data_IF_611912762242
#
_entry.id   IF_611912762242
#
_cell.length_a   1.000
_cell.length_b   1.000
_cell.length_c   1.000
_cell.angle_alpha   90.00
_cell.angle_beta   90.00
_cell.angle_gamma   90.00
#
_symmetry.space_group_name_H-M   'P 1'
#
loop_
_entity.id
_entity.type
_entity.pdbx_description
1 polymer ?
#
# COMPACT_ATOMS: atom_id res chain seq x y z
N UNK A 1 -24.93 -4.47 -13.03
CA UNK A 1 -24.00 -4.81 -12.81
C UNK A 1 -22.73 -4.39 -13.94
N UNK A 2 -21.91 -3.62 -12.97
CA UNK A 2 -20.54 -2.74 -14.00
C UNK A 2 -19.05 -4.00 -14.32
N UNK A 3 -19.10 -3.66 -15.47
CA UNK A 3 -17.96 -4.60 -16.34
C UNK A 3 -16.81 -4.00 -16.36
N UNK A 4 -15.72 -4.71 -16.00
CA UNK A 4 -14.57 -4.23 -15.63
C UNK A 4 -13.05 -5.12 -16.30
N UNK A 5 -12.67 -4.34 -17.41
CA UNK A 5 -11.77 -4.75 -18.21
C UNK A 5 -10.17 -4.79 -17.45
N UNK A 6 -9.80 -6.22 -16.56
CA UNK A 6 -8.64 -6.38 -15.40
C UNK A 6 -7.23 -6.51 -16.51
N UNK A 7 -7.33 -6.02 -17.80
CA UNK A 7 -5.82 -5.62 -18.52
C UNK A 7 -5.64 -4.16 -18.88
N UNK A 8 -6.40 -3.34 -18.24
CA UNK A 8 -6.41 -1.85 -18.76
C UNK A 8 -5.64 -1.35 -17.82
N UNK A 9 -4.30 -0.28 -18.34
CA UNK A 9 -3.74 0.15 -17.09
C UNK A 9 -2.74 -0.59 -17.62
N UNK A 10 -1.94 -0.61 -15.94
CA UNK A 10 -1.47 -1.30 -15.31
C UNK A 10 -1.81 -2.73 -15.46
N UNK A 11 -2.75 -3.15 -16.04
CA UNK A 11 -3.18 -4.49 -16.07
C UNK A 11 -2.82 -5.56 -14.61
N UNK A 12 -2.27 -5.17 -13.67
CA UNK A 12 -1.95 -6.16 -12.57
C UNK A 12 -2.97 -6.24 -11.40
N UNK A 13 -2.49 -6.30 -9.86
CA UNK A 13 -3.17 -6.47 -9.10
C UNK A 13 -4.09 -6.13 -8.55
N UNK A 14 -3.10 -4.81 -8.30
CA UNK A 14 -4.42 -3.19 -8.08
C UNK A 14 -5.62 -3.23 -8.44
N UNK A 15 -5.71 -2.89 -9.55
CA UNK A 15 -6.42 -2.34 -10.22
C UNK A 15 -8.27 -3.79 -9.67
N UNK A 16 -8.25 -4.93 -9.37
CA UNK A 16 -8.98 -5.65 -8.53
C UNK A 16 -8.99 -5.46 -7.44
N UNK A 17 -8.19 -5.01 -6.52
CA UNK A 17 -8.28 -4.73 -5.16
C UNK A 17 -9.20 -3.45 -5.02
N UNK A 18 -8.52 -2.35 -5.92
CA UNK A 18 -9.84 -1.05 -5.87
C UNK A 18 -10.90 -1.24 -6.54
N UNK A 19 -11.02 -1.84 -7.43
CA UNK A 19 -12.60 -2.40 -7.66
C UNK A 19 -13.39 -2.91 -6.39
N UNK A 20 -12.68 -4.26 -6.06
CA UNK A 20 -13.80 -4.88 -5.18
C UNK A 20 -13.84 -3.83 -4.09
N UNK A 21 -12.91 -2.90 -3.43
CA UNK A 21 -13.17 -2.06 -2.67
C UNK A 21 -14.38 -0.75 -2.75
N UNK A 22 -14.22 -0.54 -3.86
CA UNK A 22 -15.37 0.65 -4.37
C UNK A 22 -16.71 -0.29 -4.55
N UNK A 23 -16.28 -1.22 -5.31
CA UNK A 23 -17.85 -2.15 -5.23
C UNK A 23 -18.58 -2.21 -3.75
N UNK A 24 -17.59 -2.52 -2.54
CA UNK A 24 -18.65 -2.29 -1.56
C UNK A 24 -18.93 -1.30 -1.08
N UNK A 25 -18.13 -0.11 -1.30
CA UNK A 25 -18.63 0.98 -0.67
C UNK A 25 -19.63 1.66 -1.39
N UNK A 26 -19.89 1.62 -2.55
CA UNK A 26 -21.12 1.91 -2.97
C UNK A 26 -22.12 0.56 -3.75
N UNK A 27 -21.77 -0.20 -3.04
CA UNK A 27 -22.54 -1.36 -3.62
C UNK A 27 -23.29 -2.08 -4.69
N UNK A 28 -22.43 -1.29 -5.56
CA UNK A 28 -22.63 -1.78 -7.13
C UNK A 28 -21.54 -3.05 -7.36
N UNK A 29 -22.29 -4.11 -7.74
CA UNK A 29 -22.04 -5.35 -8.28
C UNK A 29 -21.39 -5.33 -9.63
N UNK A 30 -20.42 -5.91 -9.62
CA UNK A 30 -19.18 -6.20 -10.37
C UNK A 30 -18.78 -6.99 -11.19
N UNK A 31 -18.81 -7.00 -12.21
CA UNK A 31 -17.87 -8.27 -13.27
C UNK A 31 -16.60 -7.66 -14.06
N UNK A 32 -15.13 -8.36 -13.04
CA UNK A 32 -13.93 -8.17 -13.52
C UNK A 32 -13.46 -9.15 -14.33
N UNK A 33 -12.85 -8.89 -15.65
CA UNK A 33 -12.54 -9.91 -16.50
C UNK A 33 -11.16 -9.66 -16.87
N UNK A 34 -10.19 -10.41 -17.44
CA UNK A 34 -8.49 -10.55 -18.00
C UNK A 34 -7.73 -10.29 -16.50
N UNK A 35 -8.46 -10.75 -15.75
CA UNK A 35 -7.19 -10.45 -14.32
C UNK A 35 -5.77 -11.08 -14.70
N UNK A 36 -4.99 -9.63 -14.49
CA UNK A 36 -3.78 -9.86 -14.64
C UNK A 36 -3.43 -10.43 -16.23
N UNK A 37 -4.21 -10.01 -17.14
CA UNK A 37 -3.85 -10.43 -17.96
C UNK A 37 -2.22 -10.50 -18.91
N UNK A 38 -1.82 -9.14 -18.55
CA UNK A 38 -0.50 -9.05 -18.74
C UNK A 38 0.87 -8.88 -18.51
N UNK A 39 0.94 -9.76 -17.09
CA UNK A 39 1.24 -10.15 -16.17
C UNK A 39 1.81 -11.51 -16.57
N UNK A 40 3.26 -12.19 -15.98
CA UNK A 40 4.03 -13.17 -16.52
C UNK A 40 3.20 -14.78 -16.08
N UNK A 41 2.43 -14.36 -15.07
CA UNK A 41 1.21 -15.39 -14.21
C UNK A 41 0.03 -14.71 -14.52
N UNK A 42 -0.45 -14.28 -15.20
CA UNK A 42 -2.26 -14.35 -15.34
C UNK A 42 -2.92 -14.98 -14.04
N UNK A 43 -4.35 -14.22 -13.80
CA UNK A 43 -5.11 -14.34 -12.84
C UNK A 43 -5.00 -14.22 -11.45
N UNK A 44 -6.00 -14.30 -10.37
CA UNK A 44 -5.92 -14.42 -9.41
C UNK A 44 -4.61 -15.12 -8.49
N UNK A 45 -3.73 -14.49 -8.25
CA UNK A 45 -2.38 -15.43 -7.18
C UNK A 45 -3.22 -15.34 -5.56
N UNK A 46 -2.68 -16.09 -4.60
CA UNK A 46 -3.49 -16.64 -3.33
C UNK A 46 -3.18 -15.56 -2.57
N UNK A 47 -2.02 -14.40 -2.92
CA UNK A 47 -2.77 -12.70 -2.04
C UNK A 47 -3.59 -11.87 -2.35
N UNK A 48 -4.25 -12.22 -3.93
CA UNK A 48 -5.38 -11.47 -3.90
C UNK A 48 -6.58 -12.13 -3.70
N UNK A 49 -6.45 -13.61 -3.89
CA UNK A 49 -7.64 -14.26 -3.50
C UNK A 49 -7.60 -14.31 -1.85
N UNK A 50 -7.13 -14.25 -0.68
CA UNK A 50 -7.59 -14.04 0.63
C UNK A 50 -8.02 -12.56 0.74
N UNK A 51 -7.41 -11.86 -0.05
CA UNK A 51 -8.03 -10.41 0.10
C UNK A 51 -9.20 -9.96 -0.27
N UNK A 52 -9.81 -10.71 -1.10
CA UNK A 52 -11.17 -10.88 -2.07
C UNK A 52 -11.83 -11.85 -1.21
N UNK A 53 -11.67 -12.66 -0.66
CA UNK A 53 -12.41 -13.88 0.36
C UNK A 53 -12.63 -12.90 1.25
N UNK A 54 -11.69 -12.34 2.26
CA UNK A 54 -11.75 -11.55 2.95
C UNK A 54 -12.82 -10.31 2.84
N UNK A 55 -13.02 -9.73 2.01
CA UNK A 55 -13.81 -9.04 1.39
C UNK A 55 -15.07 -8.99 1.47
N UNK A 56 -15.25 -10.20 0.62
CA UNK A 56 -16.19 -10.90 0.52
C UNK A 56 -17.01 -11.24 1.68
N UNK A 57 -16.42 -12.02 2.87
CA UNK A 57 -17.14 -11.87 4.35
C UNK A 57 -17.32 -10.69 5.03
N UNK A 58 -16.57 -9.29 4.90
CA UNK A 58 -15.99 -8.15 5.94
C UNK A 58 -18.06 -7.74 4.81
N UNK A 59 -18.21 -8.24 3.37
CA UNK A 59 -19.58 -7.49 3.11
C UNK A 59 -20.45 -8.31 2.58
N UNK A 60 -20.83 -8.86 3.29
CA UNK A 60 -21.51 -10.20 3.21
C UNK A 60 -21.93 -10.64 1.33
N UNK A 61 -20.57 -10.47 0.65
CA UNK A 61 -20.87 -10.35 -0.69
C UNK A 61 -21.79 -11.63 -1.37
N UNK A 62 -22.24 -11.88 -1.83
CA UNK A 62 -22.01 -13.04 -3.18
C UNK A 62 -20.69 -12.83 -4.32
N UNK A 63 -20.32 -14.30 -3.99
CA UNK A 63 -18.82 -14.16 -5.46
C UNK A 63 -18.76 -15.51 -6.23
N UNK A 64 -18.21 -15.21 -7.28
CA UNK A 64 -17.93 -16.36 -8.27
C UNK A 64 -16.81 -15.84 -8.88
N UNK A 65 -16.02 -16.68 -9.31
CA UNK A 65 -14.69 -17.05 -9.61
C UNK A 65 -13.62 -16.87 -8.91
N UNK A 66 -13.45 -16.69 -7.81
CA UNK A 66 -12.86 -16.45 -6.37
C UNK A 66 -12.08 -17.84 -6.08
N UNK A 67 -10.86 -18.37 -6.94
CA UNK A 67 -9.95 -19.47 -7.04
C UNK A 67 -8.82 -19.10 -7.75
N UNK A 68 -7.72 -19.91 -7.42
CA UNK A 68 -6.27 -19.34 -7.71
C UNK A 68 -6.23 -19.23 -9.09
N UNK A 69 -5.71 -18.27 -10.06
CA UNK A 69 -5.40 -18.36 -11.33
C UNK A 69 -6.80 -18.19 -11.98
N UNK A 70 -7.67 -17.50 -11.07
CA UNK A 70 -9.04 -17.43 -12.08
C UNK A 70 -8.76 -15.83 -12.80
N UNK A 71 -9.49 -15.57 -14.24
CA UNK A 71 -9.08 -14.49 -14.98
C UNK A 71 -10.58 -13.64 -14.74
N UNK A 72 -11.53 -14.16 -14.30
CA UNK A 72 -12.78 -13.57 -14.04
C UNK A 72 -13.19 -13.45 -12.52
N UNK A 73 -13.98 -12.36 -12.24
CA UNK A 73 -14.60 -12.60 -11.13
C UNK A 73 -16.03 -11.69 -10.87
N UNK A 74 -16.96 -12.45 -10.70
CA UNK A 74 -18.05 -11.38 -10.20
C UNK A 74 -17.95 -11.31 -8.45
N UNK A 75 -18.30 -10.30 -8.44
CA UNK A 75 -18.49 -9.58 -6.72
C UNK A 75 -19.88 -9.12 -6.30
N UNK A 76 -20.85 -9.11 -5.65
CA UNK A 76 -21.97 -8.33 -5.45
C UNK A 76 -21.92 -7.96 -3.84
N UNK A 77 -21.58 -6.89 -3.30
CA UNK A 77 -21.73 -6.66 -2.15
C UNK A 77 -23.21 -6.35 -1.30
N UNK A 78 -23.23 -6.78 0.03
CA UNK A 78 -24.61 -6.41 0.40
C UNK A 78 -25.08 -4.87 1.80
N UNK A 79 -23.80 -5.38 2.43
CA UNK A 79 -22.97 -4.08 3.34
C UNK A 79 -21.50 -4.60 4.01
N UNK A 80 -21.13 -3.45 4.37
CA UNK A 80 -19.87 -3.87 5.17
C UNK A 80 -20.29 -3.77 6.81
N UNK A 81 -19.84 -4.96 6.82
CA UNK A 81 -19.85 -5.24 8.51
C UNK A 81 -18.97 -4.70 9.24
N UNK A 82 -18.67 -4.80 10.42
CA UNK A 82 -17.69 -4.52 11.44
C UNK A 82 -17.37 -6.32 11.83
N UNK A 83 -16.45 -5.89 13.09
CA UNK A 83 -16.39 -7.31 13.55
C UNK A 83 -14.79 -7.96 13.48
N UNK A 84 -14.09 -8.89 14.31
CA UNK A 84 -13.07 -9.71 14.49
C UNK A 84 -13.02 -10.96 13.22
N UNK A 85 -11.57 -10.47 12.28
CA UNK A 85 -11.47 -11.96 11.62
C UNK A 85 -10.10 -12.01 11.91
N UNK A 86 -10.00 -13.31 11.58
CA UNK A 86 -8.44 -14.02 11.46
C UNK A 86 -7.95 -14.45 10.25
N UNK A 87 -7.02 -13.71 9.77
CA UNK A 87 -6.78 -14.47 8.44
C UNK A 87 -5.41 -15.14 8.23
N UNK A 88 -5.16 -16.07 7.80
CA UNK A 88 -3.80 -16.74 7.32
C UNK A 88 -4.13 -16.77 5.98
N UNK A 89 -2.71 -16.02 5.52
CA UNK A 89 -2.35 -15.54 3.69
C UNK A 89 -1.62 -16.93 3.40
N UNK A 90 -1.39 -17.84 4.00
CA UNK A 90 -1.03 -19.60 3.84
C UNK A 90 0.55 -19.01 3.40
N UNK A 91 1.06 -17.83 2.84
CA UNK A 91 2.40 -18.21 2.01
C UNK A 91 3.01 -16.32 2.90
N UNK A 92 4.25 -16.24 2.00
CA UNK A 92 4.77 -14.93 2.31
C UNK A 92 3.82 -13.92 1.51
N UNK A 93 2.63 -14.26 1.17
CA UNK A 93 1.45 -12.96 0.54
C UNK A 93 1.39 -12.02 1.09
N UNK A 94 2.13 -10.50 0.45
CA UNK A 94 2.03 -9.22 1.49
C UNK A 94 0.69 -8.97 1.91
N UNK A 95 0.99 -8.40 3.31
CA UNK A 95 -0.01 -7.93 4.12
C UNK A 95 -0.60 -6.79 3.66
N UNK A 96 0.47 -5.41 3.70
CA UNK A 96 0.03 -4.35 3.21
C UNK A 96 -1.05 -4.43 2.11
N UNK A 97 -0.37 -5.01 0.90
CA UNK A 97 -1.33 -5.48 -0.39
C UNK A 97 -2.85 -5.45 0.21
N UNK A 98 -2.88 -7.42 0.58
CA UNK A 98 -4.00 -7.14 1.29
C UNK A 98 -4.70 -6.14 2.48
N UNK A 99 -4.22 -5.76 2.67
CA UNK A 99 -4.88 -4.53 4.04
C UNK A 99 -5.58 -3.19 2.98
N UNK A 100 -4.51 -2.88 1.38
CA UNK A 100 -4.90 -1.82 0.94
C UNK A 100 -5.91 -2.52 -0.22
N UNK A 101 -6.29 -3.72 0.03
CA UNK A 101 -7.95 -4.02 -0.59
C UNK A 101 -8.75 -3.76 0.22
N UNK A 102 -9.16 -3.94 1.44
CA UNK A 102 -10.20 -3.80 2.43
C UNK A 102 -10.14 -2.17 2.72
N UNK A 103 -9.34 -1.54 3.29
CA UNK A 103 -9.03 -0.43 3.90
C UNK A 103 -9.98 0.40 3.19
N UNK A 104 -10.11 1.04 1.51
CA UNK A 104 -11.20 1.75 1.20
C UNK A 104 -12.60 1.82 1.58
N UNK A 105 -12.80 0.49 1.85
CA UNK A 105 -14.36 0.25 2.44
C UNK A 105 -14.47 0.34 3.66
N UNK A 106 -13.15 0.22 4.58
CA UNK A 106 -13.60 -0.35 6.61
C UNK A 106 -13.97 1.59 6.82
N UNK A 107 -13.86 2.60 6.22
CA UNK A 107 -14.69 3.59 6.86
C UNK A 107 -16.07 3.87 6.64
N UNK A 108 -16.31 2.83 5.76
CA UNK A 108 -18.17 2.66 5.79
C UNK A 108 -18.47 1.61 6.27
N UNK A 109 -17.69 0.77 7.31
CA UNK A 109 -18.40 -0.60 8.05
C UNK A 109 -19.53 -0.05 9.09
N UNK A 110 -20.24 -0.44 9.15
CA UNK A 110 -21.67 -0.04 9.88
C UNK A 110 -20.74 -0.18 11.85
N UNK A 111 -19.76 -1.14 11.95
CA UNK A 111 -19.05 -1.62 13.25
C UNK A 111 -17.57 -1.35 13.16
N UNK A 112 -16.90 -1.14 14.32
CA UNK A 112 -15.43 -1.54 14.39
C UNK A 112 -14.78 -3.06 13.57
N UNK A 113 -13.92 -2.39 12.70
CA UNK A 113 -13.30 -4.04 12.13
C UNK A 113 -11.90 -4.23 12.66
N UNK A 114 -11.73 -5.50 13.46
CA UNK A 114 -10.49 -6.21 14.05
C UNK A 114 -10.06 -7.21 13.16
N UNK A 115 -8.72 -7.32 12.76
CA UNK A 115 -8.21 -8.05 11.73
C UNK A 115 -6.68 -8.43 12.73
N UNK A 116 -7.16 -9.81 12.61
CA UNK A 116 -5.40 -10.45 12.75
C UNK A 116 -4.98 -11.65 11.51
N UNK A 117 -3.79 -10.97 11.41
CA UNK A 117 -3.41 -11.14 10.03
C UNK A 117 -2.10 -11.71 10.28
N UNK A 118 -1.76 -12.64 9.15
CA UNK A 118 -0.29 -13.47 8.99
C UNK A 118 -0.13 -13.79 7.81
N UNK A 119 1.06 -13.26 7.18
CA UNK A 119 1.63 -13.10 6.16
C UNK A 119 3.09 -12.70 5.63
N UNK A 120 3.46 -12.04 4.94
CA UNK A 120 4.54 -11.39 4.81
C UNK A 120 4.41 -9.69 4.73
N UNK A 121 4.99 -9.31 6.17
CA UNK A 121 5.24 -7.76 5.90
C UNK A 121 6.11 -7.24 5.19
N UNK A 122 7.05 -7.77 4.71
CA UNK A 122 8.57 -6.89 4.05
C UNK A 122 8.30 -8.07 2.94
N UNK A 123 8.23 -8.09 2.34
CA UNK A 123 8.06 -8.54 0.58
C UNK A 123 8.32 -7.76 -0.55
N UNK A 124 9.03 -8.54 -1.75
CA UNK A 124 9.54 -7.57 -2.76
C UNK A 124 7.93 -7.88 -3.31
N UNK A 125 8.14 -5.87 -4.47
CA UNK A 125 7.03 -5.12 -5.23
C UNK A 125 5.63 -5.32 -4.30
N UNK A 126 5.47 -4.81 -2.86
CA UNK A 126 4.82 -4.19 -2.04
C UNK A 126 5.52 -2.85 -1.12
N UNK A 127 4.49 -2.59 -0.64
CA UNK A 127 4.75 -1.14 0.46
C UNK A 127 5.54 -2.41 1.17
N UNK A 128 6.72 -1.78 2.38
CA UNK A 128 7.19 -2.16 3.69
C UNK A 128 6.06 -1.91 4.70
N UNK A 129 6.09 -3.13 6.09
CA UNK A 129 4.83 -2.36 7.13
C UNK A 129 5.35 -1.01 7.51
N UNK A 130 6.48 -0.67 7.46
CA UNK A 130 7.11 0.29 8.12
C UNK A 130 6.41 1.84 7.10
N UNK A 131 6.87 1.32 6.07
CA UNK A 131 6.43 2.43 5.11
C UNK A 131 4.63 2.82 5.21
N UNK A 132 3.47 1.27 5.02
CA UNK A 132 2.46 1.52 5.50
C UNK A 132 2.02 2.17 6.95
N UNK A 133 2.98 2.31 7.96
CA UNK A 133 2.56 2.95 9.05
C UNK A 133 2.64 4.48 8.85
N UNK A 134 4.07 4.71 8.68
CA UNK A 134 5.26 5.97 8.30
C UNK A 134 4.53 6.85 7.78
N UNK A 135 4.24 6.33 6.35
CA UNK A 135 4.01 7.11 5.32
C UNK A 135 2.36 7.00 4.95
N UNK A 136 1.69 5.93 4.74
CA UNK A 136 0.56 5.82 4.35
C UNK A 136 -0.68 6.63 5.17
N UNK A 137 -0.29 5.54 6.83
CA UNK A 137 -1.40 5.72 7.70
C UNK A 137 -1.31 7.13 7.66
N UNK A 138 0.34 7.89 7.82
CA UNK A 138 0.05 9.48 8.21
C UNK A 138 -0.56 10.45 7.43
N UNK A 139 -0.57 10.15 6.25
CA UNK A 139 -1.59 10.63 4.96
C UNK A 139 -2.33 10.46 4.82
N UNK A 140 -3.67 9.16 5.40
CA UNK A 140 -5.00 9.18 5.31
C UNK A 140 -5.62 9.53 6.92
N UNK A 141 -4.53 9.67 7.84
CA UNK A 141 -5.29 10.37 8.83
C UNK A 141 -5.52 12.09 9.00
N UNK A 142 -5.01 12.63 8.17
CA UNK A 142 -5.22 13.82 7.16
C UNK A 142 -6.47 13.63 6.48
N UNK A 143 -7.09 12.81 6.07
CA UNK A 143 -8.20 12.72 5.84
C UNK A 143 -9.23 12.24 6.58
N UNK A 144 -8.59 12.27 7.55
CA UNK A 144 -9.80 12.16 9.13
C UNK A 144 -9.91 10.33 8.93
N UNK A 145 -9.18 9.61 8.49
CA UNK A 145 -9.51 7.59 8.33
C UNK A 145 -9.14 7.61 10.10
N UNK A 146 -9.49 6.38 10.14
CA UNK A 146 -9.35 6.12 11.60
C UNK A 146 -9.20 4.60 11.82
N UNK A 147 -7.82 4.56 11.90
CA UNK A 147 -7.17 3.16 11.55
C UNK A 147 -5.83 2.86 12.14
N UNK A 148 -5.80 1.69 12.85
CA UNK A 148 -4.24 1.43 13.37
C UNK A 148 -3.51 0.31 12.79
N UNK A 149 -2.56 -0.32 12.65
CA UNK A 149 -1.84 -1.09 12.22
C UNK A 149 -0.36 -1.17 13.30
N UNK A 150 -0.53 -2.45 13.45
CA UNK A 150 0.24 -2.87 14.90
C UNK A 150 1.13 -4.38 14.06
N UNK A 151 2.53 -4.19 13.67
CA UNK A 151 2.96 -5.36 13.46
C UNK A 151 3.42 -5.66 14.97
N UNK A 152 3.24 -7.11 14.57
CA UNK A 152 3.90 -7.63 16.23
C UNK A 152 4.89 -8.68 15.73
N UNK A 153 4.88 -9.40 14.56
CA UNK A 153 5.86 -9.77 14.13
C UNK A 153 6.30 -9.65 12.58
N UNK A 154 7.71 -9.69 12.08
CA UNK A 154 8.27 -9.42 10.97
C UNK A 154 8.05 -11.15 10.15
N UNK A 155 7.81 -10.92 8.96
CA UNK A 155 7.65 -11.86 7.66
C UNK A 155 8.44 -11.66 6.71
N UNK A 156 9.23 -12.28 5.94
CA UNK A 156 9.95 -12.02 5.05
C UNK A 156 9.97 -13.42 3.83
N UNK A 157 9.97 -13.22 2.71
CA UNK A 157 9.68 -14.08 1.76
C UNK A 157 10.82 -15.17 1.98
N UNK A 158 11.04 -16.30 1.25
CA UNK A 158 9.43 -17.04 1.24
C UNK A 158 9.01 -17.62 1.88
N UNK A 159 9.02 -17.80 3.71
CA UNK A 159 8.36 -18.74 4.61
C UNK A 159 7.49 -17.24 4.95
N UNK A 160 7.66 -16.78 4.97
CA UNK A 160 6.19 -15.49 5.64
C UNK A 160 6.44 -15.51 7.21
N UNK A 161 5.55 -15.70 7.79
CA UNK A 161 5.25 -15.66 9.14
C UNK A 161 5.22 -14.57 9.88
N UNK A 162 5.05 -13.18 9.57
CA UNK A 162 4.47 -12.12 9.79
C UNK A 162 3.00 -11.76 10.70
N UNK A 163 3.12 -11.11 11.72
CA UNK A 163 1.66 -10.79 12.37
C UNK A 163 1.51 -9.69 12.46
N UNK A 164 0.68 -9.21 12.22
CA UNK A 164 -0.45 -7.83 12.36
C UNK A 164 -1.44 -8.13 12.66
N UNK A 165 -1.68 -6.94 13.73
CA UNK A 165 -3.01 -6.76 14.43
C UNK A 165 -3.26 -5.63 13.76
N UNK A 166 -4.56 -5.23 13.33
CA UNK A 166 -5.23 -3.68 12.88
C UNK A 166 -6.68 -3.90 12.94
N UNK A 167 -7.22 -2.29 13.21
CA UNK A 167 -8.38 -2.26 13.84
C UNK A 167 -8.51 -0.74 12.95
N UNK A 168 -10.02 -0.53 12.77
CA UNK A 168 -10.70 0.23 12.14
C UNK A 168 -11.87 0.85 12.33
N UNK A 169 -12.29 1.97 12.40
CA UNK A 169 -13.19 2.55 13.28
C UNK A 169 -14.08 2.95 11.82
N UNK A 170 -15.66 2.94 11.90
CA UNK A 170 -16.65 3.75 10.89
C UNK A 170 -15.74 4.87 11.04
N UNK A 171 -15.67 6.18 10.09
CA UNK A 171 -15.61 7.06 10.27
C UNK A 171 -15.44 8.19 8.87
N UNK A 172 -15.82 9.09 8.84
CA UNK A 172 -15.92 10.10 7.57
C UNK A 172 -14.78 10.49 7.19
N UNK A 173 -14.66 9.91 6.25
CA UNK A 173 -13.72 11.27 5.35
C UNK A 173 -13.84 12.20 4.91
N UNK A 174 -12.96 13.11 4.95
CA UNK A 174 -12.54 14.47 4.79
C UNK A 174 -11.24 15.22 3.99
N UNK A 175 -12.04 15.79 3.02
CA UNK A 175 -10.51 16.51 1.44
C UNK A 175 -9.65 17.06 2.28
N UNK A 176 -8.39 17.18 1.83
CA UNK A 176 -7.09 17.34 1.88
C UNK A 176 -6.48 17.48 1.04
N UNK A 177 -5.39 18.37 1.14
CA UNK A 177 -5.22 19.69 0.17
C UNK A 177 -3.22 18.99 0.65
N UNK A 178 -2.77 18.14 0.54
CA UNK A 178 -1.46 17.83 0.55
C UNK A 178 -0.34 18.45 0.08
N UNK A 179 0.34 19.31 0.87
CA UNK A 179 1.60 20.03 0.76
C UNK A 179 3.00 19.56 1.15
N UNK A 180 4.03 19.92 0.17
CA UNK A 180 5.63 19.07 0.97
C UNK A 180 5.44 20.34 2.36
N UNK A 181 6.12 18.55 2.86
CA UNK A 181 6.77 18.88 4.03
C UNK A 181 8.23 18.89 4.19
N UNK A 182 8.39 20.01 5.16
CA UNK A 182 10.38 20.28 5.31
C UNK A 182 10.36 19.29 6.47
N UNK A 183 10.28 17.97 6.73
CA UNK A 183 10.51 17.47 8.31
C UNK A 183 11.94 16.80 7.46
N UNK A 184 12.60 16.57 8.69
CA UNK A 184 13.90 15.81 8.60
C UNK A 184 13.56 13.97 7.94
N UNK A 185 14.83 13.52 7.59
CA UNK A 185 14.40 12.01 7.42
C UNK A 185 14.90 11.30 8.32
N UNK A 186 13.40 10.38 8.87
CA UNK A 186 13.36 9.72 9.47
C UNK A 186 13.65 8.17 8.85
N UNK A 187 14.25 6.57 9.90
CA UNK A 187 14.19 5.28 9.02
C UNK A 187 13.93 4.85 10.47
N UNK A 188 13.77 3.39 10.11
CA UNK A 188 13.94 1.61 10.45
C UNK A 188 14.88 0.86 9.67
N UNK A 189 16.18 0.62 9.91
CA UNK A 189 16.90 -0.26 9.54
C UNK A 189 16.73 -1.42 10.13
N UNK A 190 16.08 -2.99 9.98
CA UNK A 190 15.60 -3.88 10.57
C UNK A 190 16.39 -5.31 9.99
N UNK A 191 16.91 -6.19 10.62
CA UNK A 191 17.26 -7.60 10.06
C UNK A 191 16.69 -8.45 11.05
N UNK A 192 16.35 -9.49 10.85
CA UNK A 192 15.90 -10.98 11.00
C UNK A 192 16.68 -11.95 11.41
N UNK A 193 17.42 -12.89 11.97
CA UNK A 193 18.19 -13.94 12.14
C UNK A 193 19.32 -13.95 11.24
N UNK A 194 20.10 -12.81 11.01
CA UNK A 194 20.81 -12.09 10.40
C UNK A 194 21.95 -11.62 11.68
N UNK A 195 23.50 -11.71 10.97
CA UNK A 195 24.45 -11.05 11.93
C UNK A 195 23.70 -9.32 12.56
N UNK A 196 24.09 -8.64 13.81
CA UNK A 196 23.59 -7.58 13.52
C UNK A 196 24.34 -6.18 13.48
N UNK A 197 25.62 -6.53 12.49
CA UNK A 197 25.86 -5.39 11.69
C UNK A 197 24.98 -5.38 10.46
N UNK A 198 23.97 -6.15 10.12
CA UNK A 198 23.72 -6.12 8.44
C UNK A 198 22.92 -4.42 8.40
N UNK A 199 21.66 -4.48 10.24
CA UNK A 199 21.45 -3.12 9.78
C UNK A 199 22.18 -2.04 9.85
N UNK A 200 22.98 -2.11 10.66
CA UNK A 200 23.58 -1.36 10.74
C UNK A 200 24.39 -0.45 9.83
N UNK A 201 24.87 -1.39 8.96
CA UNK A 201 25.52 -1.36 7.61
C UNK A 201 24.66 -0.76 6.50
N UNK A 202 23.45 -1.39 6.64
CA UNK A 202 21.90 -0.61 5.71
C UNK A 202 22.01 1.11 6.47
N UNK A 203 21.80 1.01 7.50
CA UNK A 203 21.51 2.70 7.95
C UNK A 203 22.97 3.95 7.91
N UNK A 204 24.43 3.13 8.16
CA UNK A 204 25.06 3.81 7.67
C UNK A 204 25.20 4.30 6.35
N UNK A 205 24.96 3.45 5.37
CA UNK A 205 25.37 3.40 3.71
C UNK A 205 24.06 4.65 3.60
N UNK A 206 22.58 4.09 3.73
CA UNK A 206 21.65 5.53 4.15
C UNK A 206 22.06 6.86 4.50
N UNK A 207 22.51 6.81 5.20
CA UNK A 207 22.96 8.07 6.30
C UNK A 207 23.97 8.87 5.46
N UNK A 208 25.16 7.88 5.12
CA UNK A 208 25.76 8.56 4.41
C UNK A 208 25.72 9.34 2.96
N UNK A 209 24.91 8.10 2.43
CA UNK A 209 24.24 8.94 1.14
C UNK A 209 23.38 10.07 0.84
N UNK A 210 22.68 10.04 1.76
CA UNK A 210 21.57 11.26 2.46
C UNK A 210 22.66 12.91 2.69
N UNK A 211 23.17 12.50 3.57
CA UNK A 211 24.44 13.45 3.98
C UNK A 211 25.06 13.93 2.96
N UNK A 212 25.37 13.23 1.49
CA UNK A 212 26.01 13.71 0.19
C UNK A 212 25.13 14.68 -0.35
N UNK A 213 24.02 14.07 -0.34
CA UNK A 213 22.73 14.70 -0.99
C UNK A 213 21.97 16.20 0.31
N UNK A 214 22.84 16.53 1.05
CA UNK A 214 22.04 17.82 1.82
C UNK A 214 21.25 17.15 2.78
N UNK A 215 20.97 15.96 2.73
CA UNK A 215 19.48 15.97 3.93
C UNK A 215 19.93 15.20 4.75
N UNK A 216 19.77 15.97 6.26
CA UNK A 216 19.91 15.27 7.46
C UNK A 216 18.94 14.21 7.88
N UNK A 217 19.22 13.20 9.07
CA UNK A 217 18.50 11.52 9.30
C UNK A 217 18.53 11.43 10.59
N UNK A 218 17.68 10.58 10.75
CA UNK A 218 17.89 9.83 12.17
C UNK A 218 17.08 8.38 11.33
N UNK A 219 18.37 7.39 11.41
CA UNK A 219 17.77 6.07 11.21
C UNK A 219 17.98 4.89 12.51
N UNK A 220 16.89 4.10 12.92
CA UNK A 220 16.81 3.16 14.13
C UNK A 220 17.35 2.14 13.55
N UNK A 221 18.21 1.39 14.06
CA UNK A 221 18.65 0.28 14.10
C UNK A 221 17.97 -1.45 14.57
N UNK A 222 17.35 -2.12 14.27
CA UNK A 222 16.57 -3.28 14.99
C UNK A 222 17.29 -4.70 14.13
N UNK A 223 17.66 -5.51 15.15
CA UNK A 223 18.30 -6.66 15.16
C UNK A 223 17.24 -7.68 16.02
N UNK A 224 16.74 -9.19 15.79
CA UNK A 224 16.13 -9.82 16.22
C UNK A 224 15.70 -11.30 15.55
N UNK A 225 15.60 -12.08 16.06
CA UNK A 225 15.19 -13.30 15.86
C UNK A 225 13.37 -13.59 15.29
N UNK A 226 13.18 -14.05 14.40
CA UNK A 226 11.85 -14.34 14.10
C UNK A 226 11.54 -15.55 13.18
N UNK A 227 10.43 -16.04 12.84
CA UNK A 227 10.60 -16.97 11.83
C UNK A 227 10.97 -17.24 10.66
N UNK A 228 11.42 -16.06 9.91
CA UNK A 228 11.58 -15.74 8.42
C UNK A 228 12.92 -14.89 8.61
N UNK A 229 14.22 -15.50 7.99
CA UNK A 229 15.10 -14.98 7.62
C UNK A 229 15.14 -13.41 6.88
N UNK A 230 15.59 -12.19 6.70
CA UNK A 230 15.34 -11.19 6.06
C UNK A 230 15.89 -9.96 6.76
N UNK A 231 15.84 -9.06 5.92
CA UNK A 231 16.29 -7.45 6.48
C UNK A 231 15.70 -6.78 5.19
N UNK A 232 15.48 -5.37 5.78
CA UNK A 232 14.92 -3.93 5.39
C UNK A 232 15.40 -3.09 5.86
N UNK A 233 15.06 -1.81 4.86
CA UNK A 233 15.52 -0.20 6.01
C UNK A 233 14.14 -0.07 4.91
N UNK A 234 13.40 0.95 5.42
CA UNK A 234 12.43 1.56 5.65
C UNK A 234 12.67 3.03 5.74
N UNK A 235 12.48 4.70 4.30
CA UNK A 235 13.27 6.02 5.08
C UNK A 235 11.84 6.72 4.44
N UNK A 236 11.63 7.79 5.83
CA UNK A 236 10.40 8.38 5.13
C UNK A 236 10.63 9.99 5.59
N UNK A 237 10.29 11.37 5.23
CA UNK A 237 10.04 12.78 5.73
C UNK A 237 8.69 12.91 5.24
N UNK A 238 7.99 13.32 5.76
CA UNK A 238 6.43 14.22 5.48
C UNK A 238 5.39 12.72 4.82
N UNK A 239 5.18 12.93 3.50
CA UNK A 239 4.61 11.80 2.67
C UNK A 239 4.78 11.35 1.77
N UNK A 240 7.22 11.14 1.65
CA UNK A 240 7.78 10.86 0.92
C UNK A 240 8.16 9.47 1.73
N UNK A 241 8.14 8.24 1.39
CA UNK A 241 9.19 7.21 1.51
C UNK A 241 9.98 6.67 0.42
N UNK A 242 11.28 6.01 0.91
CA UNK A 242 12.03 5.06 0.13
C UNK A 242 12.67 4.11 1.04
N UNK A 243 12.71 2.52 0.14
CA UNK A 243 12.68 1.73 1.04
C UNK A 243 13.16 0.54 -0.11
N UNK A 244 13.70 -0.55 0.63
CA UNK A 244 14.72 -1.75 0.22
C UNK A 244 14.73 -3.08 1.18
N UNK A 245 14.52 -4.01 0.36
CA UNK A 245 14.88 -5.04 1.08
C UNK A 245 16.42 -5.95 1.03
N UNK A 246 16.92 -6.76 1.85
CA UNK A 246 17.53 -7.31 2.00
C UNK A 246 17.71 -8.35 0.81
N UNK A 247 18.50 -8.81 0.12
CA UNK A 247 18.31 -9.97 -0.71
C UNK A 247 19.71 -11.35 -0.29
N UNK A 248 19.43 -12.44 -0.44
CA UNK A 248 20.96 -13.19 -0.07
C UNK A 248 21.88 -13.17 -1.52
N UNK A 249 23.36 -12.04 -1.07
CA UNK A 249 24.06 -12.34 -1.58
C UNK A 249 23.94 -10.66 -2.09
N UNK A 250 22.91 -10.05 -1.30
CA UNK A 250 22.91 -8.04 -1.86
C UNK A 250 24.12 -7.58 -0.89
N UNK A 251 25.02 -6.93 -0.68
CA UNK A 251 25.56 -6.31 0.08
C UNK A 251 24.47 -4.87 1.11
N UNK A 252 24.80 -5.36 2.42
CA UNK A 252 23.46 -4.44 3.29
C UNK A 252 24.16 -2.64 2.88
N UNK A 253 25.28 -2.45 2.48
CA UNK A 253 25.41 -1.33 2.01
C UNK A 253 24.55 -0.70 0.94
N UNK A 254 24.17 -1.48 -0.24
CA UNK A 254 23.62 -1.52 -1.74
C UNK A 254 22.24 -1.00 -1.07
N UNK A 255 21.83 -1.71 0.00
CA UNK A 255 20.15 -1.87 0.72
C UNK A 255 20.14 -0.70 0.81
N UNK A 256 20.86 0.23 2.01
CA UNK A 256 21.08 1.06 2.10
C UNK A 256 21.04 2.10 1.61
N UNK A 257 21.51 2.43 0.47
CA UNK A 257 21.74 3.42 -0.87
C UNK A 257 20.82 3.33 -1.38
N UNK A 258 20.19 2.14 -2.06
CA UNK A 258 18.61 1.98 -2.55
C UNK A 258 17.57 2.96 -1.92
N UNK A 259 17.00 2.30 -1.04
CA UNK A 259 16.83 3.16 -0.37
C UNK A 259 16.51 4.55 0.13
N UNK A 260 17.96 5.28 0.30
CA UNK A 260 18.38 6.32 0.37
C UNK A 260 17.96 6.90 -0.75
N UNK A 261 18.75 6.74 -1.72
CA UNK A 261 18.02 7.01 -3.42
C UNK A 261 16.82 7.32 -4.32
N UNK A 262 15.95 6.28 -4.02
CA UNK A 262 14.36 6.22 -3.61
C UNK A 262 13.83 7.96 -2.93
N UNK A 263 14.20 7.87 -1.78
CA UNK A 263 13.64 9.29 -0.72
C UNK A 263 14.10 10.31 -1.27
N UNK A 264 15.72 10.39 -1.68
CA UNK A 264 16.57 11.87 -2.15
C UNK A 264 15.66 11.98 -3.42
N UNK A 265 15.15 11.28 -4.51
CA UNK A 265 14.54 11.68 -5.86
C UNK A 265 13.28 12.29 -5.29
N UNK A 266 12.52 11.99 -4.54
CA UNK A 266 11.11 12.43 -4.09
C UNK A 266 11.71 13.92 -3.78
N UNK A 267 12.52 13.90 -2.70
CA UNK A 267 12.70 15.10 -1.42
C UNK A 267 13.23 16.41 -2.62
N UNK A 268 13.88 15.68 -3.57
CA UNK A 268 14.58 16.89 -4.50
C UNK A 268 13.36 17.40 -5.76
N UNK A 269 12.75 16.76 -6.13
CA UNK A 269 11.53 17.31 -7.09
C UNK A 269 10.83 17.90 -6.10
N UNK A 270 10.60 17.84 -4.99
CA UNK A 270 9.65 19.22 -3.93
C UNK A 270 8.25 18.43 -4.25
N UNK A 271 7.89 17.13 -4.56
CA UNK A 271 6.45 17.00 -4.58
C UNK A 271 5.91 17.06 -3.18
N UNK A 272 4.24 17.01 -3.32
CA UNK A 272 3.59 16.75 -1.35
C UNK A 272 4.09 15.71 -1.19
N UNK A 273 3.52 14.65 -1.99
CA UNK A 273 3.78 12.95 -1.99
C UNK A 273 5.02 12.19 -2.63
N UNK A 274 4.78 10.60 -2.64
CA UNK A 274 5.74 10.06 -3.42
C UNK A 274 5.64 9.67 -4.45
N UNK A 275 5.95 8.79 -5.45
CA UNK A 275 4.82 7.93 -6.82
C UNK A 275 4.50 6.87 -6.17
N UNK A 276 4.75 6.09 -4.90
CA UNK A 276 3.39 5.39 -4.41
C UNK A 276 2.44 5.31 -4.01
N UNK A 277 2.82 6.50 -2.79
CA UNK A 277 1.51 7.26 -2.12
C UNK A 277 0.86 7.78 -3.05
N UNK A 278 1.06 8.46 -4.03
CA UNK A 278 0.24 9.05 -4.99
C UNK A 278 -1.20 8.26 -5.34
N UNK A 279 -0.73 6.79 -5.87
CA UNK A 279 -1.58 5.67 -6.56
C UNK A 279 -2.81 5.58 -4.80
N UNK A 280 -1.76 5.33 -3.95
CA UNK A 280 -2.52 4.73 -2.72
C UNK A 280 -3.69 5.96 -2.18
N UNK A 281 -3.49 7.06 -2.66
CA UNK A 281 -4.73 8.10 -1.93
C UNK A 281 -5.62 8.46 -2.89
N UNK A 282 -5.59 7.68 -3.98
CA UNK A 282 -6.78 7.94 -5.19
C UNK A 282 -8.08 7.40 -4.70
N UNK A 283 -8.56 6.13 -3.71
CA UNK A 283 -9.77 6.06 -3.56
C UNK A 283 -10.28 6.69 -3.04
N UNK A 284 -9.29 6.93 -1.72
CA UNK A 284 -9.26 7.87 -0.77
C UNK A 284 -10.13 9.57 -0.81
N UNK A 285 -9.14 10.13 -1.21
CA UNK A 285 -9.38 11.66 -2.47
C UNK A 285 -10.64 11.17 -2.94
N UNK A 286 -11.52 10.63 -3.92
CA UNK A 286 -12.31 10.71 -4.54
C UNK A 286 -13.40 10.19 -3.54
N UNK A 287 -13.42 9.57 -2.34
CA UNK A 287 -14.40 9.04 -1.26
C UNK A 287 -14.31 10.52 -0.71
N UNK A 288 -13.29 11.02 -0.22
CA UNK A 288 -13.83 12.36 0.72
C UNK A 288 -13.95 13.78 -0.04
N UNK A 289 -13.85 13.57 -1.30
CA UNK A 289 -14.09 14.76 -2.23
C UNK A 289 -12.85 15.97 -1.89
N UNK A 290 -12.86 16.96 -2.42
CA UNK A 290 -12.06 18.46 -2.18
C UNK A 290 -10.79 18.07 -1.73
N UNK A 291 -9.82 17.70 -2.26
CA UNK A 291 -8.47 17.04 -2.23
C UNK A 291 -7.81 16.85 -3.89
N UNK A 292 -6.49 17.20 -3.17
CA UNK A 292 -5.24 17.41 -3.84
C UNK A 292 -4.17 16.83 -3.92
N UNK A 293 -3.13 16.69 -4.55
CA UNK A 293 -1.74 16.57 -4.41
C UNK A 293 -0.52 17.10 -5.41
N UNK A 294 0.21 16.95 -5.28
CA UNK A 294 1.37 17.37 -6.35
C UNK A 294 2.50 16.14 -6.01
N UNK A 295 3.02 15.55 -7.29
CA UNK A 295 4.12 14.18 -7.60
C UNK A 295 4.60 14.48 -8.98
N UNK A 296 5.96 13.47 -8.58
CA UNK A 296 6.78 14.24 -9.74
C UNK A 296 6.74 13.43 -10.97
N UNK A 297 5.89 12.29 -10.71
CA UNK A 297 6.07 11.29 -12.18
C UNK A 297 4.28 10.98 -12.10
N UNK A 298 3.48 10.73 -12.52
CA UNK A 298 2.17 10.26 -12.98
C UNK A 298 2.65 8.37 -13.27
N UNK A 299 2.59 7.87 -11.89
CA UNK A 299 2.96 6.12 -12.62
C UNK A 299 1.51 5.75 -13.38
N UNK A 300 1.72 4.68 -13.81
CA UNK A 300 1.15 3.82 -14.65
C UNK A 300 0.11 2.97 -13.57
N UNK A 301 0.07 2.95 -12.31
CA UNK A 301 -0.18 2.89 -11.22
C UNK A 301 -1.23 3.77 -10.54
N UNK A 302 -0.81 5.28 -10.57
CA UNK A 302 -1.68 6.13 -10.49
C UNK A 302 -3.02 6.55 -11.37
N UNK A 303 -2.53 6.08 -12.71
CA UNK A 303 -3.67 6.38 -14.11
C UNK A 303 -4.79 5.44 -13.90
N UNK A 304 -4.24 4.17 -13.59
CA UNK A 304 -5.23 3.20 -13.31
C UNK A 304 -5.96 2.77 -12.50
N UNK A 305 -5.59 3.57 -11.11
CA UNK A 305 -6.16 3.98 -9.89
C UNK A 305 -7.63 5.11 -10.09
N UNK A 306 -6.93 6.07 -11.20
CA UNK A 306 -7.93 7.08 -11.56
C UNK A 306 -8.90 6.36 -12.05
N UNK A 307 -8.59 5.89 -13.20
CA UNK A 307 -9.68 5.33 -14.27
C UNK A 307 -10.55 4.55 -13.64
N UNK A 308 -10.14 3.42 -12.72
CA UNK A 308 -11.06 2.63 -11.93
C UNK A 308 -11.76 3.30 -11.35
N UNK A 309 -11.31 4.23 -10.57
CA UNK A 309 -12.45 5.25 -9.28
C UNK A 309 -13.48 5.53 -10.22
N UNK A 310 -13.07 6.51 -11.05
CA UNK A 310 -13.78 6.79 -12.14
C UNK A 310 -15.24 6.68 -12.26
N UNK A 311 -15.01 5.12 -12.30
CA UNK A 311 -16.06 4.02 -13.09
C UNK A 311 -17.29 3.82 -12.03
N UNK A 312 -16.74 3.65 -11.03
CA UNK A 312 -17.52 3.53 -9.48
C UNK A 312 -18.16 4.81 -8.84
N UNK A 313 -17.55 6.06 -9.17
CA UNK A 313 -17.96 7.48 -8.36
C UNK A 313 -18.12 8.05 -9.25
N UNK A 314 -19.10 9.29 -9.32
CA UNK A 314 -19.50 10.16 -10.26
C UNK A 314 -18.32 11.77 -9.40
N UNK A 315 -17.47 11.07 -9.92
CA UNK A 315 -16.04 12.43 -9.82
C UNK A 315 -14.78 12.45 -11.05
N UNK A 316 -14.53 13.20 -11.22
CA UNK A 316 -13.66 13.48 -12.19
C UNK A 316 -11.95 13.85 -11.85
N UNK A 317 -11.00 13.41 -11.46
CA UNK A 317 -9.73 13.66 -11.13
C UNK A 317 -9.11 14.81 -12.48
N UNK A 318 -8.37 15.90 -12.15
CA UNK A 318 -8.09 16.96 -12.67
C UNK A 318 -6.13 16.74 -12.74
N UNK A 319 -5.58 16.86 -14.11
CA UNK A 319 -4.50 16.53 -13.62
C UNK A 319 -3.77 17.68 -14.04
N UNK A 320 -2.62 18.76 -13.87
CA UNK A 320 -2.24 19.65 -14.33
C UNK A 320 -0.52 19.68 -13.63
N UNK A 321 0.08 19.91 -14.65
CA UNK A 321 1.68 19.99 -14.62
C UNK A 321 1.99 21.84 -14.63
N UNK A 322 2.47 21.68 -13.39
CA UNK A 322 3.01 22.67 -12.30
C UNK A 322 4.68 22.59 -12.04
N UNK A 323 5.42 23.24 -12.62
CA UNK A 323 6.62 23.79 -12.19
C UNK A 323 7.76 22.22 -12.47
N UNK A 324 7.49 21.15 -13.30
CA UNK A 324 7.83 20.04 -13.73
C UNK A 324 7.69 19.21 -12.20
N UNK A 325 5.94 19.17 -11.64
CA UNK A 325 5.35 18.25 -11.10
C UNK A 325 3.86 18.08 -11.50
N UNK A 326 3.15 17.13 -11.31
CA UNK A 326 2.05 16.94 -11.66
C UNK A 326 1.30 17.04 -10.26
N UNK A 327 0.01 18.00 -10.46
CA UNK A 327 -0.85 18.17 -9.47
C UNK A 327 -2.06 17.24 -10.03
N UNK A 328 -2.65 16.47 -8.71
CA UNK A 328 -3.72 15.71 -8.97
C UNK A 328 -4.60 16.26 -8.41
N UNK A 329 -6.14 16.33 -8.34
CA UNK A 329 -7.33 17.11 -7.51
C UNK A 329 -8.33 16.02 -8.03
N UNK A 330 -9.25 15.86 -7.21
CA UNK A 330 -10.84 15.89 -7.15
C UNK A 330 -11.37 17.17 -6.34
N UNK A 331 -12.25 17.23 -6.47
CA UNK A 331 -13.10 18.23 -6.23
C UNK A 331 -14.64 17.41 -5.07
#
# INVERSE_FOLDING_TARGET
MLEIDGSYGEGGGQLVRTAVALSAVTGREIRVTKIRKNRQNPGLKQQHLKALETAARICKARVSGLFPGSTELSFAPVEIKGGKYDINIGTAGSITLFLQCLMPALPFAKEKVELTIRGGTDVAWAPTMDYLQQVTFKALEQLGYAGKVVLKEHGYYPKGGGRVSASFEPCRLQGFHFLKEEDEIRGISHASNLPAHVPLRQAEAARIRLQEAGYPSQIETKSFEAFSTGSGITLWAGFLGGSALGERGLPAEKVGKHAAEEIISEMSAGSSVDIHLADQLIPYMALAGNSSYTVRELSLHTATNIWITEQFLDVKFKIEEKKGLFEVSVN
#
